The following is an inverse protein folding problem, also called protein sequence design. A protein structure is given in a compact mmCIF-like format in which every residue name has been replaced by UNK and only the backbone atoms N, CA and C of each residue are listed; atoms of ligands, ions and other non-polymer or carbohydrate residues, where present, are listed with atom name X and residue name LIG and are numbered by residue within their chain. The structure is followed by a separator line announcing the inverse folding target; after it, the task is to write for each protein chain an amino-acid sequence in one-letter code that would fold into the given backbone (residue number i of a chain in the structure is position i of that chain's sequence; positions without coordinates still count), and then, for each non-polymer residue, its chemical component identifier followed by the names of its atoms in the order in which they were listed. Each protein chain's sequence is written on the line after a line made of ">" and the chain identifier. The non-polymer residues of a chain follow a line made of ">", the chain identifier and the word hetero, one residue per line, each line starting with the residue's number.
data_IF_415741910336
#
_entry.id   IF_415741910336
#
_cell.length_a   1.000
_cell.length_b   1.000
_cell.length_c   1.000
_cell.angle_alpha   90.00
_cell.angle_beta   90.00
_cell.angle_gamma   90.00
#
_symmetry.space_group_name_H-M   'P 1'
#
loop_
_entity.id
_entity.type
_entity.pdbx_description
1 polymer ?
#
# COMPACT_ATOMS: atom_id res chain seq x y z
N UNK A 1 4.35 -14.57 -28.18
CA UNK A 1 5.59 -13.66 -28.18
C UNK A 1 6.88 -14.03 -27.36
N UNK A 2 8.01 -14.76 -27.34
CA UNK A 2 8.50 -15.53 -26.48
C UNK A 2 9.03 -14.58 -25.36
N UNK A 3 9.04 -15.06 -24.09
CA UNK A 3 9.72 -14.11 -22.94
C UNK A 3 10.69 -13.67 -22.98
N UNK A 4 11.85 -14.48 -23.80
CA UNK A 4 13.29 -13.60 -24.03
C UNK A 4 12.95 -12.60 -24.67
N UNK A 5 12.41 -12.32 -25.63
CA UNK A 5 12.46 -11.17 -26.40
C UNK A 5 11.30 -9.58 -25.61
N UNK A 6 10.73 -10.16 -24.58
CA UNK A 6 9.97 -9.02 -23.51
C UNK A 6 11.57 -8.61 -22.62
N UNK A 7 12.10 -9.52 -22.18
CA UNK A 7 13.35 -9.52 -21.55
C UNK A 7 14.72 -8.67 -21.97
N UNK A 8 15.09 -8.46 -23.42
CA UNK A 8 15.92 -8.28 -24.37
C UNK A 8 15.27 -6.50 -24.00
N UNK A 9 14.37 -6.32 -24.63
CA UNK A 9 13.72 -4.54 -24.57
C UNK A 9 13.97 -4.02 -22.99
N UNK A 10 13.71 -5.00 -21.90
CA UNK A 10 13.72 -4.28 -21.20
C UNK A 10 15.64 -3.91 -20.53
N UNK A 11 16.71 -4.83 -21.09
CA UNK A 11 17.66 -4.31 -20.70
C UNK A 11 18.15 -3.00 -21.54
N UNK A 12 18.25 -3.20 -22.61
CA UNK A 12 17.88 -2.16 -23.80
C UNK A 12 17.30 -0.84 -23.15
N UNK A 13 16.11 -0.22 -22.18
CA UNK A 13 15.38 0.47 -21.75
C UNK A 13 16.10 0.88 -20.47
N UNK A 14 17.00 -0.19 -19.59
CA UNK A 14 17.34 -0.19 -18.08
C UNK A 14 19.21 0.78 -18.84
N UNK A 15 19.60 0.11 -19.75
CA UNK A 15 20.57 0.62 -20.31
C UNK A 15 20.43 2.46 -20.54
N UNK A 16 19.20 2.59 -21.09
CA UNK A 16 18.86 3.90 -21.50
C UNK A 16 18.66 4.80 -20.33
N UNK A 17 18.21 4.48 -19.47
CA UNK A 17 18.02 5.24 -18.35
C UNK A 17 19.38 5.16 -17.23
N UNK A 18 19.82 4.22 -17.31
CA UNK A 18 21.38 4.35 -16.99
C UNK A 18 21.98 5.40 -17.40
N UNK A 19 22.65 5.46 -19.12
CA UNK A 19 22.95 6.84 -19.83
C UNK A 19 22.41 8.00 -19.15
N UNK A 20 21.00 8.05 -19.14
CA UNK A 20 20.29 9.41 -19.41
C UNK A 20 20.95 10.01 -17.49
N UNK A 21 21.18 9.34 -16.69
CA UNK A 21 21.54 9.30 -15.36
C UNK A 21 22.95 10.26 -15.30
N UNK A 22 23.55 9.65 -16.21
CA UNK A 22 25.00 10.56 -16.33
C UNK A 22 25.11 11.97 -16.66
N UNK A 23 24.37 12.57 -17.76
CA UNK A 23 24.34 13.23 -18.12
C UNK A 23 23.68 14.73 -17.59
N UNK A 24 22.69 14.71 -17.02
CA UNK A 24 21.96 16.31 -16.32
C UNK A 24 21.97 16.09 -14.71
N UNK A 25 23.32 17.03 -15.00
CA UNK A 25 23.32 18.32 -13.70
C UNK A 25 22.20 19.26 -13.88
N UNK A 26 21.35 19.37 -12.72
CA UNK A 26 20.43 20.24 -12.70
C UNK A 26 19.07 20.41 -12.74
N UNK A 27 17.77 19.40 -13.13
CA UNK A 27 16.93 19.38 -13.00
C UNK A 27 16.26 17.89 -12.15
N UNK A 28 15.56 17.92 -11.20
CA UNK A 28 15.10 16.78 -11.04
C UNK A 28 13.99 16.29 -11.98
N UNK A 29 14.47 15.16 -13.01
CA UNK A 29 14.27 14.28 -13.33
C UNK A 29 13.24 13.59 -13.21
N UNK A 30 11.54 13.63 -13.33
CA UNK A 30 10.77 13.69 -13.28
C UNK A 30 10.41 12.63 -13.97
N UNK A 31 9.73 11.54 -13.89
CA UNK A 31 9.12 10.32 -14.10
C UNK A 31 7.92 10.71 -15.24
N UNK A 32 7.64 10.52 -16.80
CA UNK A 32 6.85 11.07 -17.19
C UNK A 32 5.79 9.73 -16.88
N UNK A 33 4.53 10.35 -16.76
CA UNK A 33 3.45 9.54 -16.41
C UNK A 33 2.62 9.00 -17.45
N UNK A 34 3.39 7.79 -18.19
CA UNK A 34 2.84 7.73 -19.73
C UNK A 34 2.92 5.96 -19.91
N UNK A 35 2.39 5.07 -20.57
CA UNK A 35 2.23 3.12 -20.77
C UNK A 35 3.52 2.79 -20.76
N UNK A 36 4.32 3.92 -21.37
CA UNK A 36 5.75 2.60 -21.39
C UNK A 36 6.56 2.79 -20.27
N UNK A 37 6.63 3.67 -18.92
CA UNK A 37 7.00 3.44 -17.87
C UNK A 37 6.00 2.90 -16.77
N UNK A 38 4.98 3.04 -16.88
CA UNK A 38 3.88 2.30 -16.23
C UNK A 38 4.24 0.60 -16.59
N UNK A 39 4.21 0.38 -17.83
CA UNK A 39 4.53 -1.07 -18.35
C UNK A 39 5.95 -1.51 -18.11
N UNK A 40 7.08 -0.78 -17.95
CA UNK A 40 8.39 -1.23 -17.27
C UNK A 40 8.24 -1.53 -16.09
N UNK A 41 7.91 -0.27 -15.28
CA UNK A 41 7.86 -0.71 -13.67
C UNK A 41 6.76 -1.92 -13.13
N UNK A 42 5.62 -2.29 -14.08
CA UNK A 42 5.07 -3.13 -13.74
C UNK A 42 5.75 -4.90 -13.71
N UNK A 43 6.76 -4.57 -15.25
CA UNK A 43 7.31 -5.87 -14.92
C UNK A 43 8.37 -6.01 -14.20
N UNK A 44 9.55 -4.69 -13.54
CA UNK A 44 10.53 -4.91 -12.56
C UNK A 44 9.64 -5.22 -11.15
N UNK A 45 8.55 -4.82 -11.29
CA UNK A 45 7.68 -4.95 -9.45
C UNK A 45 7.19 -6.36 -9.76
N UNK A 46 7.24 -7.07 -11.13
CA UNK A 46 7.08 -8.65 -11.21
C UNK A 46 8.12 -9.16 -11.11
N UNK A 47 9.41 -9.02 -11.58
CA UNK A 47 10.47 -9.76 -11.40
C UNK A 47 11.23 -9.69 -10.06
N UNK A 48 11.10 -8.52 -9.68
CA UNK A 48 12.07 -8.53 -8.47
C UNK A 48 11.49 -8.61 -6.81
N UNK A 49 12.24 -10.15 -6.78
CA UNK A 49 11.63 -11.16 -5.14
C UNK A 49 11.31 -10.30 -4.23
N UNK A 50 12.15 -9.31 -3.95
CA UNK A 50 10.99 -8.01 -2.67
C UNK A 50 10.05 -7.80 -2.94
N UNK A 51 9.42 -7.63 -4.27
CA UNK A 51 8.03 -7.18 -4.74
C UNK A 51 6.99 -8.21 -5.28
N UNK A 52 7.71 -9.03 -6.19
CA UNK A 52 6.84 -10.04 -6.83
C UNK A 52 6.29 -11.17 -5.42
N UNK A 53 6.16 -10.72 -4.15
CA UNK A 53 5.76 -11.37 -3.15
C UNK A 53 3.80 -11.28 -3.51
N UNK A 54 3.49 -10.12 -3.67
CA UNK A 54 2.39 -9.94 -3.46
C UNK A 54 1.18 -9.79 -4.84
N UNK A 55 2.10 -9.94 -5.94
CA UNK A 55 1.05 -9.82 -7.44
C UNK A 55 0.43 -11.61 -7.19
N UNK A 56 1.41 -12.03 -7.00
CA UNK A 56 1.05 -13.51 -7.20
C UNK A 56 0.49 -13.84 -5.57
N UNK A 57 -1.06 -14.59 -5.88
CA UNK A 57 -1.53 -15.28 -4.17
C UNK A 57 -0.44 -16.49 -3.89
N UNK A 58 0.64 -16.29 -3.05
CA UNK A 58 1.35 -17.04 -2.29
C UNK A 58 1.17 -17.70 -1.64
N UNK A 59 0.77 -19.25 -1.04
CA UNK A 59 0.32 -19.38 0.13
C UNK A 59 1.46 -19.62 1.30
N UNK A 60 0.88 -19.50 2.48
CA UNK A 60 1.62 -19.26 3.82
C UNK A 60 2.68 -20.98 3.82
N UNK A 61 3.87 -21.48 4.33
CA UNK A 61 4.16 -22.83 4.76
C UNK A 61 3.36 -23.37 5.93
N UNK A 62 3.90 -24.47 5.89
CA UNK A 62 2.66 -25.61 6.98
C UNK A 62 3.54 -25.15 8.34
N UNK A 63 4.55 -24.55 8.03
CA UNK A 63 4.93 -24.37 9.62
C UNK A 63 4.37 -22.43 10.50
N UNK A 64 4.14 -21.83 9.57
CA UNK A 64 3.46 -20.36 9.71
C UNK A 64 2.04 -21.18 9.85
N UNK A 65 1.59 -21.57 9.15
CA UNK A 65 0.34 -22.06 9.09
C UNK A 65 -0.90 -22.63 10.73
N UNK A 66 0.48 -23.48 10.73
CA UNK A 66 0.68 -24.72 12.45
C UNK A 66 0.29 -23.39 13.64
N UNK A 67 1.71 -22.36 13.66
CA UNK A 67 1.58 -21.47 14.72
C UNK A 67 0.22 -20.39 14.34
N UNK A 68 0.03 -20.25 13.15
CA UNK A 68 -0.94 -19.25 13.57
C UNK A 68 -2.52 -19.79 13.94
N UNK A 69 -2.95 -21.06 14.00
CA UNK A 69 -3.89 -21.24 14.58
C UNK A 69 -3.94 -21.06 16.55
N UNK A 70 -2.49 -21.72 16.83
CA UNK A 70 -1.80 -21.45 18.18
C UNK A 70 -2.04 -19.94 18.43
N UNK A 71 -1.63 -18.60 17.77
CA UNK A 71 -1.73 -17.43 18.09
C UNK A 71 -3.09 -16.81 18.15
N UNK A 72 -4.42 -17.46 17.19
CA UNK A 72 -5.72 -17.17 17.52
C UNK A 72 -6.29 -17.92 19.15
N UNK A 73 -5.76 -19.30 19.02
CA UNK A 73 -6.05 -19.51 20.86
C UNK A 73 -5.10 -19.12 21.83
N UNK A 74 -4.21 -18.05 21.53
CA UNK A 74 -3.66 -17.42 22.63
C UNK A 74 -2.28 -18.08 22.90
N UNK A 75 -1.89 -19.43 22.44
CA UNK A 75 -0.78 -19.93 22.96
C UNK A 75 0.39 -19.51 22.86
N UNK A 76 0.86 -18.79 21.95
CA UNK A 76 2.16 -18.20 21.74
C UNK A 76 1.91 -17.08 20.58
N UNK A 77 3.39 -15.95 20.30
CA UNK A 77 3.46 -15.43 19.62
C UNK A 77 4.54 -15.49 18.68
N UNK A 78 5.51 -16.24 18.34
CA UNK A 78 6.70 -16.36 17.75
C UNK A 78 6.21 -16.66 16.34
N UNK A 79 6.04 -15.91 15.69
CA UNK A 79 5.61 -16.74 13.80
C UNK A 79 7.14 -16.76 13.39
N UNK A 80 7.09 -17.83 12.94
CA UNK A 80 8.20 -18.55 12.10
C UNK A 80 7.84 -19.35 11.05
N UNK A 81 8.42 -19.28 9.92
CA UNK A 81 8.10 -20.14 8.40
C UNK A 81 7.98 -18.57 7.33
N UNK A 82 7.60 -18.74 6.17
CA UNK A 82 7.20 -17.98 5.15
C UNK A 82 5.35 -17.78 5.26
N UNK A 83 4.88 -16.46 5.91
CA UNK A 83 3.54 -15.97 5.87
C UNK A 83 2.87 -15.64 4.81
N UNK A 84 3.04 -16.28 3.28
CA UNK A 84 2.25 -16.11 1.96
C UNK A 84 2.01 -14.65 1.58
N UNK A 85 1.70 -14.61 0.81
CA UNK A 85 1.43 -13.11 0.20
C UNK A 85 0.29 -12.40 0.98
N UNK A 86 0.08 -11.25 0.68
CA UNK A 86 -1.11 -10.79 1.47
C UNK A 86 -2.20 -10.71 0.32
N UNK A 87 -2.30 -10.67 -1.31
CA UNK A 87 -3.33 -11.42 -1.93
C UNK A 87 -3.54 -12.61 -1.69
N UNK A 88 -2.87 -13.67 -1.18
CA UNK A 88 -3.61 -14.92 -0.74
C UNK A 88 -4.53 -14.72 0.36
N UNK A 89 -3.81 -13.91 1.46
CA UNK A 89 -4.89 -13.83 2.70
C UNK A 89 -5.85 -12.80 1.91
N UNK A 90 -6.46 -11.98 1.68
CA UNK A 90 -7.69 -11.57 1.07
C UNK A 90 -8.55 -12.27 -0.16
N UNK A 91 -7.51 -13.07 -0.82
CA UNK A 91 -8.58 -14.24 -1.60
C UNK A 91 -9.13 -15.22 -0.62
N UNK A 92 -8.61 -15.46 0.43
CA UNK A 92 -9.05 -16.12 1.42
C UNK A 92 -10.50 -15.67 1.83
N UNK A 93 -10.28 -14.37 2.72
CA UNK A 93 -11.24 -13.42 3.11
C UNK A 93 -12.62 -13.25 1.77
N UNK A 94 -12.13 -13.66 0.67
CA UNK A 94 -12.96 -13.96 -0.74
C UNK A 94 -13.88 -15.18 -0.46
N UNK A 95 -13.15 -16.27 0.02
CA UNK A 95 -13.37 -17.44 -0.05
C UNK A 95 -14.04 -18.19 1.46
N UNK A 96 -14.58 -16.75 2.66
CA UNK A 96 -14.84 -17.25 3.80
C UNK A 96 -16.08 -17.12 4.01
N UNK A 97 -17.27 -18.47 4.27
CA UNK A 97 -18.29 -18.75 4.57
C UNK A 97 -18.91 -17.53 5.76
N UNK A 98 -20.36 -17.06 5.64
CA UNK A 98 -20.72 -16.38 6.35
C UNK A 98 -20.47 -16.65 8.28
N UNK A 99 -20.60 -18.02 7.91
CA UNK A 99 -20.79 -19.08 9.34
C UNK A 99 -19.51 -19.18 9.75
N UNK A 100 -18.43 -18.74 8.67
CA UNK A 100 -16.94 -19.73 9.09
C UNK A 100 -15.67 -18.18 10.02
N UNK A 101 -16.66 -17.86 10.83
CA UNK A 101 -15.70 -16.81 11.69
C UNK A 101 -14.64 -16.76 12.01
N UNK A 102 -13.55 -18.00 12.66
CA UNK A 102 -12.24 -18.67 12.67
C UNK A 102 -11.67 -18.25 11.50
N UNK A 103 -11.98 -18.82 10.34
CA UNK A 103 -11.64 -18.73 8.99
C UNK A 103 -11.44 -16.84 8.37
N UNK A 104 -12.35 -16.24 8.72
CA UNK A 104 -12.26 -14.98 8.27
C UNK A 104 -11.63 -13.67 9.45
N UNK A 105 -11.29 -14.69 11.00
CA UNK A 105 -10.53 -13.90 11.44
C UNK A 105 -8.87 -14.47 11.63
N UNK A 106 -8.98 -15.46 10.94
CA UNK A 106 -7.62 -16.08 10.66
C UNK A 106 -6.68 -15.55 9.00
N UNK A 107 -7.59 -15.24 8.26
CA UNK A 107 -7.61 -14.48 6.83
C UNK A 107 -6.74 -13.06 6.84
N UNK A 108 -7.61 -12.50 8.12
CA UNK A 108 -7.66 -10.66 8.72
C UNK A 108 -6.38 -11.31 9.01
N UNK A 109 -5.80 -11.92 10.38
CA UNK A 109 -4.77 -12.23 11.00
C UNK A 109 -3.09 -12.57 9.99
N UNK A 110 -3.64 -13.55 9.28
CA UNK A 110 -2.45 -13.54 7.90
C UNK A 110 -2.35 -12.22 7.14
N UNK A 111 -3.41 -11.71 6.36
CA UNK A 111 -3.09 -10.45 5.91
C UNK A 111 -2.08 -9.48 6.74
N UNK A 112 -2.59 -9.32 8.42
CA UNK A 112 -2.17 -8.52 8.71
C UNK A 112 -0.25 -8.42 8.89
N UNK A 113 0.06 -9.90 9.24
CA UNK A 113 1.08 -10.16 9.17
C UNK A 113 1.71 -10.66 8.01
N UNK A 114 1.40 -10.25 6.89
CA UNK A 114 1.68 -10.61 5.72
C UNK A 114 2.25 -9.14 5.06
N UNK A 115 1.16 -8.06 5.38
CA UNK A 115 1.15 -6.61 5.14
C UNK A 115 2.54 -6.63 6.04
N UNK A 116 2.94 -6.62 7.40
CA UNK A 116 3.79 -5.84 8.62
C UNK A 116 5.19 -6.79 7.89
N UNK A 117 5.28 -8.11 7.57
CA UNK A 117 6.64 -8.36 7.23
C UNK A 117 7.17 -7.75 5.66
N UNK A 118 6.27 -7.93 4.98
CA UNK A 118 6.81 -7.01 3.17
C UNK A 118 7.17 -6.12 3.07
N UNK A 119 7.01 -5.33 4.54
CA UNK A 119 7.73 -3.70 4.96
C UNK A 119 7.90 -3.32 5.59
N UNK A 120 8.51 -2.80 6.12
CA UNK A 120 9.26 -2.48 7.26
C UNK A 120 8.15 -1.29 8.30
N UNK A 121 6.93 -1.83 8.26
CA UNK A 121 5.79 -1.42 9.20
C UNK A 121 6.49 -1.44 10.97
N UNK A 122 6.99 -2.24 11.16
CA UNK A 122 7.87 -2.25 12.43
C UNK A 122 7.04 -2.83 13.58
N UNK A 123 5.51 -3.27 13.06
CA UNK A 123 4.49 -3.47 14.00
C UNK A 123 5.22 -5.01 15.31
N UNK A 124 6.06 -5.63 14.85
CA UNK A 124 6.66 -6.30 15.33
C UNK A 124 7.44 -6.07 16.25
N UNK A 125 7.79 -4.62 16.56
CA UNK A 125 8.61 -4.37 17.33
C UNK A 125 8.18 -3.58 18.74
N UNK A 126 6.67 -3.52 18.58
CA UNK A 126 5.55 -3.49 19.95
C UNK A 126 4.82 -4.97 20.15
N UNK A 127 4.92 -5.63 21.01
CA UNK A 127 4.62 -6.89 21.28
C UNK A 127 2.73 -6.39 21.50
N UNK A 128 2.19 -7.72 21.00
CA UNK A 128 0.38 -7.35 21.33
C UNK A 128 -0.23 -6.78 20.50
N UNK A 129 0.19 -5.63 18.93
CA UNK A 129 0.06 -4.91 18.35
C UNK A 129 -0.74 -5.45 17.41
N UNK A 130 -0.03 -6.36 16.43
CA UNK A 130 -0.36 -7.42 15.61
C UNK A 130 -2.61 -7.89 15.73
N UNK A 131 -2.18 -8.41 17.10
CA UNK A 131 -3.31 -8.87 17.47
C UNK A 131 -4.99 -7.49 18.23
N UNK A 132 -4.36 -6.66 18.60
CA UNK A 132 -4.89 -5.43 18.73
C UNK A 132 -5.24 -4.98 17.45
N UNK A 133 -4.54 -5.03 16.44
CA UNK A 133 -5.33 -4.42 15.09
C UNK A 133 -6.26 -5.87 14.75
N UNK A 134 -6.01 -6.69 14.54
CA UNK A 134 -7.12 -7.93 14.27
C UNK A 134 -8.02 -7.52 14.90
N UNK A 135 -8.11 -7.68 16.54
CA UNK A 135 -9.45 -7.17 17.15
C UNK A 135 -10.31 -5.79 16.97
N UNK A 136 -9.74 -4.69 16.06
CA UNK A 136 -10.14 -3.40 16.07
C UNK A 136 -10.79 -3.61 14.47
N UNK A 137 -10.02 -4.50 13.54
CA UNK A 137 -10.80 -4.69 12.66
C UNK A 137 -12.16 -5.76 12.47
N UNK A 138 -11.82 -6.92 13.29
CA UNK A 138 -12.96 -7.44 13.62
C UNK A 138 -13.99 -6.98 14.23
N UNK A 139 -14.29 -5.54 15.30
CA UNK A 139 -15.12 -4.86 15.55
C UNK A 139 -16.05 -4.35 14.41
N UNK A 140 -15.08 -3.69 13.86
CA UNK A 140 -15.42 -2.90 13.12
C UNK A 140 -16.25 -3.68 11.61
N UNK A 141 -15.25 -4.92 11.48
CA UNK A 141 -15.80 -5.74 10.01
C UNK A 141 -15.67 -6.89 10.65
N UNK A 142 -16.75 -7.46 11.33
CA UNK A 142 -16.85 -8.77 11.79
C UNK A 142 -16.84 -9.97 10.81
N UNK A 143 -17.27 -9.99 9.74
CA UNK A 143 -17.35 -10.43 8.21
C UNK A 143 -16.93 -9.68 7.33
N UNK A 144 -16.72 -10.66 6.05
CA UNK A 144 -16.52 -10.46 4.49
C UNK A 144 -17.57 -8.99 4.13
N UNK A 145 -18.85 -9.45 4.62
CA UNK A 145 -19.37 -8.18 3.86
C UNK A 145 -19.72 -6.90 4.50
N UNK A 146 -19.41 -7.23 5.89
CA UNK A 146 -19.18 -5.42 6.74
C UNK A 146 -17.93 -4.65 6.11
N UNK A 147 -16.59 -5.79 5.97
CA UNK A 147 -15.25 -5.49 5.76
C UNK A 147 -15.66 -4.41 4.14
N UNK A 148 -16.37 -5.18 3.34
CA UNK A 148 -16.83 -4.50 1.88
C UNK A 148 -17.52 -3.46 1.86
N UNK A 149 -18.67 -3.65 3.00
CA UNK A 149 -19.18 -2.29 3.48
C UNK A 149 -18.53 -0.88 3.50
N UNK A 150 -17.51 -1.53 4.58
CA UNK A 150 -16.81 -0.38 4.80
C UNK A 150 -15.58 0.10 4.02
N UNK A 151 -14.92 -0.48 3.12
CA UNK A 151 -14.70 -0.28 1.82
C UNK A 151 -15.15 0.10 0.86
N UNK A 152 -16.20 0.09 0.31
CA UNK A 152 -17.39 0.90 -0.27
C UNK A 152 -17.20 2.60 0.35
N UNK A 153 -17.53 2.50 1.70
CA UNK A 153 -17.81 4.23 1.94
C UNK A 153 -16.26 5.30 1.48
N UNK A 154 -17.30 6.05 1.03
CA UNK A 154 -16.36 6.89 0.01
C UNK A 154 -15.88 8.39 0.69
N UNK A 155 -16.63 8.39 2.11
CA UNK A 155 -16.40 9.44 3.32
C UNK A 155 -15.19 8.88 4.17
N UNK A 156 -14.61 9.84 3.63
CA UNK A 156 -13.22 9.33 4.37
C UNK A 156 -12.95 10.57 6.02
N UNK A 157 -13.73 10.37 6.70
CA UNK A 157 -13.62 10.81 8.11
C UNK A 157 -13.02 9.42 9.36
N UNK A 158 -13.20 10.32 10.42
CA UNK A 158 -12.61 9.52 11.53
C UNK A 158 -13.08 8.40 11.73
N UNK A 159 -14.81 8.12 11.25
CA UNK A 159 -14.97 6.64 11.38
C UNK A 159 -14.91 5.96 10.48
N UNK A 160 -14.09 5.80 9.28
CA UNK A 160 -14.10 5.58 7.72
C UNK A 160 -12.54 4.47 8.56
N UNK A 161 -12.78 3.33 8.20
CA UNK A 161 -12.02 2.15 8.14
C UNK A 161 -10.88 2.18 8.52
N UNK A 162 -10.21 3.08 7.63
CA UNK A 162 -8.43 3.43 7.72
C UNK A 162 -8.20 4.30 8.49
N UNK A 163 -9.05 5.27 9.13
CA UNK A 163 -8.54 5.82 10.46
C UNK A 163 -8.59 4.97 11.79
N UNK A 164 -9.69 4.07 11.69
CA UNK A 164 -9.78 3.45 12.52
C UNK A 164 -8.93 2.33 12.67
N UNK A 165 -8.37 1.83 11.85
CA UNK A 165 -7.13 1.07 11.85
C UNK A 165 -5.81 2.37 12.38
N UNK A 166 -5.77 2.67 11.71
CA UNK A 166 -4.39 3.85 11.86
C UNK A 166 -4.52 4.30 13.15
N UNK A 167 -5.27 3.85 14.77
CA UNK A 167 -5.56 4.44 15.97
C UNK A 167 -4.26 4.18 16.78
N UNK A 168 -3.94 5.15 17.33
CA UNK A 168 -2.57 5.32 18.40
C UNK A 168 -1.99 3.84 18.92
N UNK A 169 -0.94 3.41 18.49
CA UNK A 169 -0.40 2.31 19.13
C UNK A 169 0.45 3.13 20.53
N UNK A 170 0.40 2.52 21.44
CA UNK A 170 1.13 3.15 22.67
C UNK A 170 2.64 2.35 22.23
N UNK A 171 3.59 3.64 21.92
CA UNK A 171 4.58 3.27 21.91
C UNK A 171 5.63 2.95 23.56
N UNK A 172 5.44 1.89 24.04
CA UNK A 172 5.85 1.75 25.67
C UNK A 172 7.51 2.50 25.76
N UNK A 173 8.57 2.85 25.07
CA UNK A 173 9.44 3.60 24.48
C UNK A 173 9.45 4.50 24.62
N UNK A 174 8.66 5.48 24.01
CA UNK A 174 8.77 7.34 24.18
C UNK A 174 7.59 7.77 24.35
N UNK A 175 6.56 6.97 25.06
CA UNK A 175 5.26 7.80 25.76
C UNK A 175 4.60 8.45 24.85
N UNK A 176 4.74 8.26 23.52
CA UNK A 176 4.13 9.14 22.04
C UNK A 176 3.37 8.05 21.41
N UNK A 177 2.64 8.81 21.16
CA UNK A 177 1.12 8.06 20.60
C UNK A 177 1.45 7.80 18.48
N UNK A 178 1.84 6.58 18.50
CA UNK A 178 2.46 6.80 17.24
C UNK A 178 1.33 6.15 16.23
N UNK A 179 0.39 6.84 14.87
CA UNK A 179 -0.07 6.26 14.59
C UNK A 179 0.38 5.58 12.79
N UNK A 180 -0.32 4.53 12.83
CA UNK A 180 0.08 3.26 12.08
C UNK A 180 -0.40 3.18 10.29
N UNK A 181 -0.47 4.31 9.99
CA UNK A 181 -1.28 4.63 8.48
C UNK A 181 -0.71 4.00 7.53
N UNK A 182 0.64 3.95 7.47
CA UNK A 182 1.44 2.94 6.58
C UNK A 182 1.02 1.59 6.23
N UNK A 183 0.70 1.27 8.06
CA UNK A 183 0.03 -0.24 7.57
C UNK A 183 -1.43 0.30 7.12
N UNK A 184 -2.20 0.88 7.64
CA UNK A 184 -3.69 0.97 7.42
C UNK A 184 -4.01 1.36 5.84
N UNK A 185 -3.67 2.66 5.43
CA UNK A 185 -3.85 2.49 3.88
C UNK A 185 -3.26 0.92 3.27
N UNK A 186 -1.94 0.51 3.44
CA UNK A 186 -1.99 -0.79 2.71
C UNK A 186 -2.57 -1.93 2.38
N UNK A 187 -3.14 -1.91 3.85
CA UNK A 187 -4.53 -3.08 4.40
C UNK A 187 -5.77 -2.85 3.58
N UNK A 188 -6.27 -1.55 3.48
CA UNK A 188 -7.28 -0.99 2.91
C UNK A 188 -6.80 -0.93 1.29
N UNK A 189 -5.84 -0.80 0.64
CA UNK A 189 -5.41 -0.58 -0.63
C UNK A 189 -5.22 -2.58 -1.15
N UNK A 190 -4.86 -3.50 -0.85
CA UNK A 190 -4.99 -4.85 -0.81
C UNK A 190 -6.85 -5.15 -0.72
N UNK A 191 -7.08 -5.05 0.14
CA UNK A 191 -8.62 -5.28 0.10
C UNK A 191 -9.49 -4.26 -0.53
N UNK A 192 -9.43 -3.52 -0.65
CA UNK A 192 -10.35 -2.92 -1.84
C UNK A 192 -10.21 -3.33 -3.55
N UNK A 193 -8.57 -3.83 -3.78
CA UNK A 193 -8.24 -4.20 -4.69
C UNK A 193 -8.67 -5.78 -4.88
N UNK A 194 -9.23 -6.09 -4.01
CA UNK A 194 -9.02 -7.82 -4.10
C UNK A 194 -10.60 -8.08 -3.83
N UNK A 195 -11.25 -7.42 -3.02
CA UNK A 195 -12.82 -7.48 -2.60
C UNK A 195 -13.32 -6.53 -3.61
N UNK A 196 -13.13 -5.57 -3.28
CA UNK A 196 -14.31 -4.50 -4.89
C UNK A 196 -13.22 -4.83 -5.78
N UNK A 197 -12.23 -5.41 -6.56
CA UNK A 197 -12.00 -5.19 -7.81
C UNK A 197 -11.43 -3.93 -8.21
N UNK A 198 -11.40 -2.79 -7.13
CA UNK A 198 -11.07 -1.34 -7.37
C UNK A 198 -9.85 -0.69 -6.57
N UNK A 199 -8.83 -0.05 -7.37
CA UNK A 199 -8.23 0.44 -6.35
C UNK A 199 -8.42 1.90 -5.90
N UNK A 200 -8.70 1.77 -4.40
CA UNK A 200 -8.80 2.90 -3.77
C UNK A 200 -8.09 3.41 -3.21
N UNK A 201 -7.05 2.86 -2.59
CA UNK A 201 -6.16 3.72 -1.40
C UNK A 201 -4.31 3.89 -2.09
N UNK A 202 -3.37 4.63 -1.98
CA UNK A 202 -2.42 4.81 -2.17
C UNK A 202 -1.73 3.14 -1.08
N UNK A 203 -0.77 2.84 -1.11
CA UNK A 203 0.16 1.84 -0.68
C UNK A 203 1.42 2.34 -0.22
N UNK A 204 1.85 3.36 -0.99
CA UNK A 204 3.34 4.23 -0.68
C UNK A 204 3.62 5.34 0.05
N UNK A 205 2.43 6.05 1.22
CA UNK A 205 2.46 6.75 1.65
C UNK A 205 3.56 7.80 2.04
N UNK A 206 4.30 7.44 2.64
CA UNK A 206 5.43 7.90 2.70
C UNK A 206 6.45 8.56 2.03
N UNK A 207 6.52 7.47 0.76
CA UNK A 207 7.50 8.28 -0.12
C UNK A 207 6.25 8.77 -1.11
N UNK A 208 5.26 8.46 -1.72
CA UNK A 208 4.31 9.00 -2.18
C UNK A 208 3.71 10.34 -1.93
N UNK A 209 4.03 10.78 -0.67
CA UNK A 209 3.56 12.40 0.17
C UNK A 209 4.81 13.22 -0.30
N UNK A 210 5.59 12.93 0.25
CA UNK A 210 6.99 13.50 0.05
C UNK A 210 7.20 14.06 -1.49
N UNK A 211 6.76 13.46 -2.57
CA UNK A 211 7.16 13.72 -3.89
C UNK A 211 6.07 14.31 -4.76
N UNK A 212 4.77 14.25 -4.68
CA UNK A 212 3.49 14.01 -4.84
C UNK A 212 3.01 16.08 -5.72
N UNK A 213 3.67 16.37 -5.39
CA UNK A 213 3.60 18.02 -5.52
C UNK A 213 3.93 18.24 -6.69
N UNK A 214 5.37 17.54 -6.98
CA UNK A 214 6.21 17.50 -8.54
C UNK A 214 5.38 17.11 -9.95
N UNK A 215 4.25 16.63 -9.42
CA UNK A 215 3.02 15.50 -10.25
C UNK A 215 2.13 16.40 -10.38
N UNK A 216 1.34 16.71 -8.70
CA UNK A 216 0.59 17.77 -8.95
C UNK A 216 0.33 19.03 -9.69
N UNK A 217 1.85 19.57 -9.63
CA UNK A 217 2.40 21.08 -10.30
C UNK A 217 2.57 20.87 -12.05
N UNK A 218 3.39 19.72 -11.85
CA UNK A 218 3.47 19.18 -13.75
C UNK A 218 2.04 19.04 -14.52
N UNK A 219 1.54 17.85 -13.88
CA UNK A 219 0.10 17.32 -14.66
C UNK A 219 -1.41 18.19 -14.10
N UNK A 220 -1.39 18.58 -13.33
CA UNK A 220 -3.00 19.55 -12.65
C UNK A 220 -2.89 20.93 -12.69
N UNK A 221 -1.40 21.42 -12.60
CA UNK A 221 -1.51 23.26 -12.38
C UNK A 221 0.09 23.68 -11.87
N UNK A 222 0.79 24.14 -12.88
CA UNK A 222 1.98 24.83 -12.62
C UNK A 222 2.18 25.78 -11.93
N UNK A 223 1.31 26.58 -11.89
CA UNK A 223 0.79 27.78 -10.94
C UNK A 223 0.81 27.47 -9.59
N UNK A 224 0.81 26.13 -9.22
CA UNK A 224 -0.14 26.10 -8.06
C UNK A 224 1.21 26.16 -6.54
N UNK A 225 1.11 26.80 -5.67
CA UNK A 225 1.93 26.99 -4.60
C UNK A 225 2.26 25.63 -3.73
N UNK A 226 1.72 23.92 -4.61
CA UNK A 226 2.34 22.95 -3.74
C UNK A 226 3.53 22.76 -3.67
N UNK A 227 3.67 22.46 -2.64
CA UNK A 227 5.36 21.96 -2.11
C UNK A 227 5.89 20.46 -1.49
N UNK A 228 6.76 20.57 -1.51
CA UNK A 228 7.24 19.25 -0.71
C UNK A 228 6.57 19.37 1.10
N UNK A 229 5.94 20.16 1.90
CA UNK A 229 5.33 20.12 3.16
C UNK A 229 4.03 20.05 2.85
N UNK A 230 3.14 20.63 1.48
CA UNK A 230 1.40 20.31 0.93
C UNK A 230 1.16 18.87 1.76
N UNK A 231 1.34 17.74 1.42
CA UNK A 231 1.19 16.65 1.56
C UNK A 231 2.09 16.05 2.86
N UNK A 232 2.67 16.11 3.06
CA UNK A 232 3.62 15.44 3.92
C UNK A 232 2.67 14.71 5.28
N UNK A 233 3.11 13.60 5.37
CA UNK A 233 2.29 12.54 6.07
C UNK A 233 3.52 11.96 7.15
N UNK A 234 3.73 13.01 8.21
CA UNK A 234 5.28 12.34 8.98
C UNK A 234 4.69 12.25 10.35
N UNK A 235 5.24 11.60 11.10
CA UNK A 235 5.47 10.93 12.63
C UNK A 235 4.88 12.38 13.87
N UNK A 236 4.92 13.64 12.92
CA UNK A 236 4.80 14.78 13.81
C UNK A 236 3.21 15.23 14.68
N UNK A 237 2.46 14.28 13.70
CA UNK A 237 0.99 15.11 13.73
C UNK A 237 0.10 14.28 14.76
N UNK A 238 0.51 15.01 15.88
CA UNK A 238 -0.28 14.57 16.91
C UNK A 238 -1.62 14.12 17.13
N UNK A 239 -2.58 14.90 16.18
CA UNK A 239 -3.88 15.15 16.26
C UNK A 239 -4.56 14.00 15.10
N UNK A 240 -5.67 12.97 15.44
CA UNK A 240 -5.99 12.41 14.39
C UNK A 240 -6.76 13.69 13.22
N UNK A 241 -7.59 14.53 13.43
CA UNK A 241 -8.15 15.31 12.85
C UNK A 241 -7.26 15.88 11.76
N UNK A 242 -6.25 17.22 11.93
CA UNK A 242 -4.85 17.35 11.30
C UNK A 242 -4.13 15.90 10.10
N UNK A 243 -4.31 14.86 10.99
CA UNK A 243 -3.96 14.08 9.78
C UNK A 243 -5.23 13.65 8.98
N UNK A 244 -6.32 13.61 9.31
CA UNK A 244 -7.17 13.23 8.60
C UNK A 244 -7.87 13.84 7.06
N UNK A 245 -7.27 15.57 7.60
CA UNK A 245 -7.53 16.77 6.54
C UNK A 245 -6.07 16.75 5.51
N UNK A 246 -5.04 16.71 6.34
CA UNK A 246 -3.82 16.08 5.19
C UNK A 246 -4.20 14.75 4.26
N UNK A 247 -4.63 13.67 4.79
CA UNK A 247 -5.22 12.47 3.98
C UNK A 247 -5.49 12.44 3.21
N UNK A 248 -6.62 13.51 3.47
CA UNK A 248 -8.04 13.60 2.23
C UNK A 248 -7.32 14.49 1.27
N UNK A 249 -6.37 15.72 1.64
CA UNK A 249 -6.02 16.63 0.84
C UNK A 249 -5.11 15.54 -0.58
N UNK A 250 -4.34 14.73 0.01
CA UNK A 250 -3.46 14.18 -0.61
C UNK A 250 -3.64 13.22 -1.55
N UNK A 251 -4.94 12.66 -1.26
CA UNK A 251 -5.86 11.15 -2.02
C UNK A 251 -6.61 11.71 -3.05
N UNK A 252 -7.50 12.96 -2.24
CA UNK A 252 -8.14 14.09 -3.51
C UNK A 252 -7.19 14.60 -5.05
N UNK A 253 -5.71 15.14 -4.12
CA UNK A 253 -4.66 15.68 -5.45
C UNK A 253 -4.00 14.33 -6.48
N UNK A 254 -4.06 13.25 -5.27
CA UNK A 254 -3.66 12.24 -6.51
C UNK A 254 -5.23 11.37 -7.33
N UNK A 255 -6.38 11.67 -7.17
CA UNK A 255 -7.28 11.14 -8.14
C UNK A 255 -7.05 12.13 -9.40
N UNK A 256 -7.10 13.62 -8.88
CA UNK A 256 -7.05 14.62 -9.88
C UNK A 256 -5.91 14.49 -11.47
N UNK A 257 -4.53 13.98 -9.82
CA UNK A 257 -3.00 13.37 -11.03
C UNK A 257 -3.87 12.59 -12.36
N UNK A 258 -4.41 11.32 -11.52
CA UNK A 258 -4.94 10.16 -12.23
C UNK A 258 -6.01 10.75 -13.78
N UNK A 259 -7.05 11.56 -13.26
CA UNK A 259 -7.93 12.26 -13.92
C UNK A 259 -7.52 12.75 -15.16
N UNK A 260 -6.49 13.78 -14.92
CA UNK A 260 -5.52 14.44 -15.46
C UNK A 260 -4.93 13.38 -17.07
N UNK A 261 -4.04 12.63 -16.36
CA UNK A 261 -3.40 11.79 -16.54
C UNK A 261 -4.32 10.97 -18.51
N UNK A 262 -5.59 10.30 -17.51
CA UNK A 262 -6.30 9.95 -18.10
C UNK A 262 -7.00 10.53 -19.44
N UNK A 263 -7.24 11.98 -19.00
CA UNK A 263 -7.74 13.05 -20.59
C UNK A 263 -6.91 13.02 -21.08
N UNK A 264 -5.38 13.26 -20.73
CA UNK A 264 -4.86 13.42 -21.70
C UNK A 264 -4.16 12.70 -23.10
N UNK A 265 -4.71 11.20 -22.84
CA UNK A 265 -4.67 10.02 -23.96
C UNK A 265 -3.27 9.37 -23.87
N UNK A 266 -2.71 9.22 -22.18
CA UNK A 266 -1.70 9.03 -22.33
C UNK A 266 -1.95 7.31 -22.21
N UNK A 267 -2.88 7.09 -21.86
CA UNK A 267 -3.50 5.82 -21.52
C UNK A 267 -4.93 5.70 -20.28
N UNK A 268 -6.27 5.11 -21.09
CA UNK A 268 -7.36 4.87 -20.03
C UNK A 268 -7.41 4.46 -18.80
N UNK A 269 -6.41 3.52 -18.54
CA UNK A 269 -6.78 2.42 -17.75
C UNK A 269 -6.15 2.72 -16.43
N UNK A 270 -4.91 3.85 -16.65
CA UNK A 270 -4.20 4.31 -15.47
C UNK A 270 -4.94 4.31 -14.53
N UNK A 271 -4.26 4.39 -12.74
CA UNK A 271 -5.05 4.49 -11.38
C UNK A 271 -4.08 4.22 -10.55
N UNK A 272 -4.65 4.90 -9.17
CA UNK A 272 -3.80 5.33 -7.98
C UNK A 272 -2.49 4.54 -7.60
N UNK A 273 -2.37 2.82 -8.33
CA UNK A 273 -1.56 1.72 -8.29
C UNK A 273 -0.60 2.14 -8.84
N UNK A 274 -0.70 2.66 -10.49
CA UNK A 274 0.52 2.68 -11.27
C UNK A 274 0.93 4.20 -11.08
N UNK A 275 0.26 5.18 -10.20
CA UNK A 275 1.10 6.48 -9.61
C UNK A 275 1.98 6.24 -9.05
N UNK A 276 1.17 5.35 -7.64
CA UNK A 276 1.68 5.30 -5.88
C UNK A 276 2.92 4.27 -6.68
N UNK A 277 3.39 3.22 -7.65
CA UNK A 277 4.27 2.59 -8.30
C UNK A 277 5.19 3.12 -9.28
N UNK A 278 5.00 4.14 -9.77
CA UNK A 278 5.94 5.36 -10.56
C UNK A 278 6.65 6.07 -9.71
N UNK A 279 5.76 6.68 -8.71
CA UNK A 279 6.75 7.78 -7.34
C UNK A 279 7.31 7.01 -6.53
N UNK A 280 7.00 5.62 -6.36
CA UNK A 280 7.45 4.90 -5.50
C UNK A 280 9.04 4.02 -5.88
N UNK A 281 8.91 3.76 -7.06
CA UNK A 281 10.28 3.21 -7.69
C UNK A 281 11.18 3.85 -8.47
N UNK A 282 10.56 5.07 -8.78
CA UNK A 282 11.71 6.28 -9.25
C UNK A 282 12.52 6.82 -7.97
N UNK A 283 12.06 6.82 -7.09
CA UNK A 283 12.33 7.59 -6.05
C UNK A 283 13.09 7.02 -4.86
N UNK A 284 12.70 5.78 -4.47
CA UNK A 284 13.11 5.01 -3.67
C UNK A 284 13.80 3.87 -4.00
N UNK A 285 12.61 2.99 -5.37
CA UNK A 285 13.30 1.72 -6.22
C UNK A 285 15.05 2.12 -6.54
N UNK A 286 15.61 3.16 -6.74
CA UNK A 286 16.95 3.54 -7.34
C UNK A 286 18.43 3.13 -5.85
N UNK A 287 18.00 3.59 -4.81
CA UNK A 287 18.33 3.24 -3.92
C UNK A 287 19.14 2.05 -3.81
#
# INVERSE_FOLDING_TARGET
>A
MNNLEKYEKFFELYEVIEKTKKNEQSEKWLPLLNKKNRDFINAVLYVDSNYNLDPLAKEPDKKFMFKLKSIISGEKEELEGYAGSSSYWFERVMKTDKNAEDEYKKAILGSIISIDRSNSTHLEAIKGTRLEILNRIIEIAPNKEQLEKELKNDDLNENHILFKITDAIIDNNNEKNRFNLSFASKFCAYASKIILGEVKYPKYDSVVSDNLFYFYNKYVDENSNKNKNTYKINHEIRKIDEYINKYLLYTNDIKKIVEKVKMNNEFSDFNIEDLDHIIWYFLKGQR
#
